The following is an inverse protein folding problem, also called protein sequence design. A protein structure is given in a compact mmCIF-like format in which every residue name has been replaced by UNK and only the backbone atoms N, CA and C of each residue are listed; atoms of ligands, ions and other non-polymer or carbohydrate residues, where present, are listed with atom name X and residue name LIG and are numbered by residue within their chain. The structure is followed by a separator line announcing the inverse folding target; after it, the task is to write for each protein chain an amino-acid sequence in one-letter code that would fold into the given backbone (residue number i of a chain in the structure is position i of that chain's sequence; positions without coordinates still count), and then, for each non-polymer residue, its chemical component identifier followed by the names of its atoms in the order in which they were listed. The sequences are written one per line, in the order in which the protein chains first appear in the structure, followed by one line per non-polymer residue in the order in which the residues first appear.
data_IF_386817980161
#
_entry.id   IF_386817980161
#
_cell.length_a   1.000
_cell.length_b   1.000
_cell.length_c   1.000
_cell.angle_alpha   90.00
_cell.angle_beta   90.00
_cell.angle_gamma   90.00
#
_symmetry.space_group_name_H-M   'P 1'
#
loop_
_entity.id
_entity.type
_entity.pdbx_description
1 polymer ?
#
# COMPACT_ATOMS: atom_id res chain seq x y z
N UNK A 1 -31.76 20.78 -24.66
CA UNK A 1 -31.36 22.44 -24.57
C UNK A 1 -31.16 22.71 -23.17
N UNK A 2 -29.98 23.64 -22.83
CA UNK A 2 -28.78 23.84 -23.52
C UNK A 2 -27.43 23.10 -22.82
N UNK A 3 -26.68 23.18 -23.77
CA UNK A 3 -25.59 22.99 -23.68
C UNK A 3 -24.33 23.25 -22.26
N UNK A 4 -23.96 22.78 -21.78
CA UNK A 4 -22.73 23.34 -20.39
C UNK A 4 -21.26 23.33 -21.06
N UNK A 5 -20.82 24.56 -21.67
CA UNK A 5 -18.90 24.44 -21.82
C UNK A 5 -18.11 24.28 -21.27
N UNK A 6 -17.75 23.51 -21.55
CA UNK A 6 -15.56 23.04 -20.80
C UNK A 6 -14.94 24.47 -20.13
N UNK A 7 -14.35 23.82 -19.14
CA UNK A 7 -13.39 24.88 -18.55
C UNK A 7 -12.06 25.08 -19.04
N UNK A 8 -12.09 25.34 -20.48
CA UNK A 8 -10.51 25.44 -20.87
C UNK A 8 -9.78 26.68 -21.87
N UNK A 9 -10.79 27.75 -21.79
CA UNK A 9 -10.41 29.07 -22.26
C UNK A 9 -9.92 30.19 -21.65
N UNK A 10 -9.34 30.17 -19.99
CA UNK A 10 -9.24 31.06 -18.65
C UNK A 10 -7.96 30.69 -18.46
N UNK A 11 -7.02 29.56 -19.09
CA UNK A 11 -5.60 29.67 -18.57
C UNK A 11 -4.82 30.42 -20.03
N UNK A 12 -5.41 30.86 -21.22
CA UNK A 12 -4.51 30.96 -22.03
C UNK A 12 -3.90 32.69 -22.05
N UNK A 13 -4.92 33.32 -21.23
CA UNK A 13 -4.75 34.78 -20.90
C UNK A 13 -4.27 35.16 -19.87
N UNK A 14 -3.67 34.62 -19.07
CA UNK A 14 -2.51 34.55 -17.93
C UNK A 14 -0.96 34.55 -18.08
N UNK A 15 -0.65 33.76 -19.78
CA UNK A 15 0.65 33.83 -19.73
C UNK A 15 1.08 34.41 -20.37
N UNK A 16 0.38 35.74 -20.80
CA UNK A 16 0.81 36.90 -22.42
C UNK A 16 1.89 37.60 -21.46
N UNK A 17 1.09 37.90 -20.52
CA UNK A 17 1.97 38.90 -19.12
C UNK A 17 3.11 38.97 -18.63
N UNK A 18 3.44 37.92 -18.77
CA UNK A 18 5.22 37.41 -18.14
C UNK A 18 6.16 37.60 -18.98
N UNK A 19 6.10 37.71 -20.24
CA UNK A 19 6.87 37.71 -21.46
C UNK A 19 7.87 38.57 -22.21
N UNK A 20 7.11 39.89 -21.18
CA UNK A 20 7.75 41.41 -21.51
C UNK A 20 8.71 41.97 -20.95
N UNK A 21 8.92 40.84 -20.00
CA UNK A 21 9.77 41.66 -18.94
C UNK A 21 11.95 40.99 -19.15
N UNK A 22 11.86 40.23 -20.00
CA UNK A 22 13.21 39.64 -20.11
C UNK A 22 13.89 40.23 -21.11
N UNK A 23 13.74 40.97 -21.91
CA UNK A 23 14.69 41.31 -23.28
C UNK A 23 15.40 42.63 -23.36
N UNK A 24 15.26 43.14 -21.30
CA UNK A 24 16.23 44.48 -21.61
C UNK A 24 17.37 44.08 -20.90
N UNK A 25 17.67 42.84 -20.94
CA UNK A 25 18.88 42.43 -20.67
C UNK A 25 20.10 41.47 -21.64
N UNK A 26 20.56 42.14 -22.96
CA UNK A 26 21.20 41.50 -23.83
C UNK A 26 21.81 42.59 -24.64
N UNK A 27 21.76 43.63 -24.09
CA UNK A 27 22.62 44.84 -25.34
C UNK A 27 23.88 45.27 -24.10
N UNK A 28 24.41 45.10 -23.63
CA UNK A 28 25.96 44.99 -22.74
C UNK A 28 26.59 44.31 -22.63
N UNK A 29 26.87 43.32 -23.62
CA UNK A 29 28.37 42.68 -23.63
C UNK A 29 28.56 42.41 -25.41
N UNK A 30 28.94 43.14 -25.69
CA UNK A 30 30.06 43.28 -27.12
C UNK A 30 31.31 43.37 -26.38
N UNK A 31 31.63 41.92 -26.43
CA UNK A 31 33.25 41.93 -26.36
C UNK A 31 33.55 40.35 -26.64
N UNK A 32 33.98 40.41 -28.04
CA UNK A 32 34.52 39.17 -29.01
C UNK A 32 35.24 37.90 -28.04
N UNK A 33 34.08 36.63 -28.05
CA UNK A 33 35.32 35.73 -27.72
C UNK A 33 34.33 34.54 -27.52
N UNK A 34 32.96 34.78 -27.16
CA UNK A 34 32.71 33.23 -27.71
C UNK A 34 31.35 32.92 -28.09
N UNK A 35 31.46 32.91 -29.16
CA UNK A 35 30.85 32.78 -30.62
C UNK A 35 30.31 31.23 -30.31
N UNK A 36 29.19 30.83 -29.58
CA UNK A 36 28.46 29.44 -30.28
C UNK A 36 27.56 29.18 -28.63
N UNK A 37 26.09 30.20 -28.39
CA UNK A 37 25.16 28.94 -27.85
C UNK A 37 23.78 29.79 -28.68
N UNK A 38 23.71 29.14 -29.54
CA UNK A 38 22.67 28.93 -30.70
C UNK A 38 20.95 29.30 -29.81
N UNK A 39 20.63 30.07 -29.46
CA UNK A 39 19.60 29.90 -28.92
C UNK A 39 18.28 29.18 -28.81
N UNK A 40 18.69 27.87 -29.25
CA UNK A 40 17.55 26.96 -28.53
C UNK A 40 16.45 27.40 -27.00
N UNK A 41 15.70 28.07 -27.50
CA UNK A 41 14.28 28.37 -26.69
C UNK A 41 13.76 26.91 -26.74
N UNK A 42 13.77 26.54 -25.82
CA UNK A 42 13.19 25.25 -25.48
C UNK A 42 11.73 25.20 -24.67
N UNK A 43 10.96 25.21 -25.76
CA UNK A 43 9.58 25.27 -25.60
C UNK A 43 9.49 24.15 -24.18
N UNK A 44 8.86 24.91 -23.23
CA UNK A 44 8.57 23.60 -22.17
C UNK A 44 7.12 23.18 -22.47
N UNK A 45 7.10 21.70 -22.86
CA UNK A 45 6.20 21.24 -23.10
C UNK A 45 5.92 20.17 -21.84
N UNK A 46 4.57 19.94 -21.07
CA UNK A 46 4.91 19.40 -19.59
C UNK A 46 4.00 18.16 -19.97
N UNK A 47 4.33 17.26 -18.90
CA UNK A 47 4.43 16.22 -18.98
C UNK A 47 5.08 14.74 -20.01
N UNK A 48 5.48 14.24 -18.63
CA UNK A 48 5.84 12.52 -18.67
C UNK A 48 7.17 12.41 -17.88
N UNK A 49 6.19 11.53 -16.17
CA UNK A 49 7.04 10.80 -15.50
C UNK A 49 6.52 9.30 -15.57
N UNK A 50 7.55 8.89 -15.41
CA UNK A 50 7.44 7.40 -15.55
C UNK A 50 7.87 7.00 -13.71
N UNK A 51 7.07 5.76 -13.44
CA UNK A 51 6.83 5.00 -12.46
C UNK A 51 7.59 3.60 -12.36
N UNK A 52 9.15 3.35 -12.34
CA UNK A 52 9.34 1.93 -11.78
C UNK A 52 9.47 1.25 -10.79
N UNK A 53 9.34 0.08 -10.66
CA UNK A 53 9.54 -0.48 -9.01
C UNK A 53 10.78 -1.32 -9.16
N UNK A 54 11.84 -0.88 -8.70
CA UNK A 54 13.04 -1.61 -8.26
C UNK A 54 13.04 -1.86 -7.02
N UNK A 55 13.48 -3.67 -6.74
CA UNK A 55 13.37 -4.45 -5.90
C UNK A 55 15.24 -3.88 -5.18
N UNK A 56 15.13 -3.85 -3.59
CA UNK A 56 16.25 -3.67 -3.35
C UNK A 56 16.42 -5.21 -2.15
N UNK A 57 17.09 -5.39 -2.50
CA UNK A 57 17.77 -7.10 -0.80
C UNK A 57 18.40 -6.09 -0.10
N UNK A 58 18.42 -6.16 1.53
CA UNK A 58 19.36 -6.04 2.50
C UNK A 58 19.30 -7.31 3.49
N UNK A 59 20.33 -8.22 3.58
CA UNK A 59 20.24 -9.23 4.07
C UNK A 59 18.64 -10.22 3.66
N UNK A 60 18.06 -10.71 4.51
CA UNK A 60 16.75 -11.72 4.49
C UNK A 60 15.76 -10.99 3.98
N UNK A 61 15.81 -9.59 3.97
CA UNK A 61 14.79 -8.42 4.45
C UNK A 61 14.91 -7.71 2.58
N UNK A 62 13.69 -8.12 1.88
CA UNK A 62 13.05 -7.32 0.37
C UNK A 62 12.47 -6.29 0.65
N UNK A 63 12.48 -5.15 -0.16
CA UNK A 63 11.76 -3.95 0.34
C UNK A 63 11.61 -3.96 -1.41
N UNK A 64 10.80 -3.06 -1.70
CA UNK A 64 10.30 -2.17 -2.95
C UNK A 64 9.96 -0.69 -2.68
N UNK A 65 11.15 -0.29 -3.39
CA UNK A 65 10.77 1.49 -3.60
C UNK A 65 10.70 2.00 -5.03
N UNK A 66 9.59 2.84 -4.83
CA UNK A 66 9.04 3.48 -6.59
C UNK A 66 10.27 4.65 -6.57
N UNK A 67 11.29 4.21 -7.94
CA UNK A 67 12.00 5.45 -8.73
C UNK A 67 10.85 5.97 -9.52
N UNK A 68 11.30 7.01 -9.15
CA UNK A 68 10.48 8.80 -10.19
C UNK A 68 11.93 8.65 -10.85
N UNK A 69 12.25 8.07 -11.89
CA UNK A 69 13.54 8.85 -13.36
C UNK A 69 12.35 9.81 -14.29
N UNK A 70 13.27 10.74 -14.32
CA UNK A 70 12.79 11.91 -15.14
C UNK A 70 13.60 11.79 -16.80
N UNK A 71 13.02 11.43 -17.59
CA UNK A 71 13.87 10.56 -18.92
C UNK A 71 14.38 11.51 -19.42
N UNK A 72 14.03 13.34 -19.01
CA UNK A 72 14.87 14.08 -19.73
C UNK A 72 16.15 14.63 -20.13
N UNK A 73 16.77 14.05 -18.54
CA UNK A 73 18.38 14.12 -18.42
C UNK A 73 18.69 12.81 -18.96
N UNK A 74 18.73 12.48 -20.66
CA UNK A 74 20.18 11.65 -21.26
C UNK A 74 21.10 12.71 -21.68
N UNK A 75 22.16 13.10 -20.76
CA UNK A 75 23.12 13.44 -21.11
C UNK A 75 23.68 13.49 -22.26
N UNK A 76 23.25 13.91 -23.61
CA UNK A 76 24.08 13.13 -25.22
C UNK A 76 24.98 14.23 -24.55
N UNK A 77 26.42 12.77 -24.19
CA UNK A 77 27.77 13.08 -24.51
C UNK A 77 28.04 13.77 -25.68
N UNK A 78 28.29 14.85 -26.38
CA UNK A 78 28.89 14.74 -27.70
C UNK A 78 30.06 14.20 -27.98
N UNK A 79 29.95 13.02 -29.13
CA UNK A 79 30.76 12.39 -29.55
C UNK A 79 32.27 13.15 -29.77
N UNK A 80 33.02 13.46 -28.66
CA UNK A 80 34.62 14.28 -28.93
C UNK A 80 35.51 13.15 -30.17
N UNK A 81 35.27 13.97 -31.26
CA UNK A 81 35.99 13.85 -32.47
C UNK A 81 37.43 14.51 -31.78
N UNK A 82 38.40 13.44 -31.55
CA UNK A 82 39.36 13.87 -31.16
C UNK A 82 40.72 14.87 -31.96
N UNK A 83 40.91 15.80 -32.21
CA UNK A 83 42.01 16.65 -32.43
C UNK A 83 42.89 17.41 -31.51
N UNK A 84 44.12 16.85 -31.37
CA UNK A 84 45.28 17.50 -31.80
C UNK A 84 45.22 18.06 -29.54
N UNK A 85 46.47 18.25 -29.10
CA UNK A 85 46.74 18.91 -27.72
C UNK A 85 47.13 20.46 -27.99
N UNK A 86 46.29 21.40 -27.63
CA UNK A 86 46.47 22.54 -27.33
C UNK A 86 46.07 23.24 -25.97
N UNK A 87 47.35 22.53 -25.33
CA UNK A 87 47.49 23.58 -23.70
C UNK A 87 47.06 24.67 -24.10
N UNK A 88 46.20 25.30 -23.14
CA UNK A 88 45.42 26.54 -22.65
C UNK A 88 43.87 26.81 -22.50
N UNK A 89 43.29 26.33 -21.56
CA UNK A 89 42.32 26.66 -20.64
C UNK A 89 42.12 26.68 -19.46
N UNK A 90 42.72 27.19 -19.01
CA UNK A 90 42.49 27.52 -17.16
C UNK A 90 42.11 28.44 -16.46
N UNK A 91 41.57 29.29 -17.67
CA UNK A 91 40.29 30.14 -17.31
C UNK A 91 39.01 30.44 -17.25
N UNK A 92 38.34 29.09 -17.86
CA UNK A 92 36.82 29.09 -18.10
C UNK A 92 36.53 28.46 -16.77
N UNK A 93 37.20 27.45 -15.99
CA UNK A 93 36.68 26.42 -14.70
C UNK A 93 36.38 27.52 -13.89
N UNK A 94 37.32 28.61 -13.82
CA UNK A 94 36.72 29.34 -12.29
C UNK A 94 35.49 29.94 -11.99
N UNK A 95 34.88 30.00 -13.16
CA UNK A 95 33.88 30.60 -13.09
C UNK A 95 32.34 29.61 -13.31
N UNK A 96 32.69 28.65 -13.33
CA UNK A 96 31.85 27.42 -13.07
C UNK A 96 31.47 27.38 -11.56
N UNK A 97 32.19 27.73 -10.41
CA UNK A 97 31.89 27.27 -8.87
C UNK A 97 31.13 28.45 -8.64
N UNK A 98 31.31 29.70 -9.30
CA UNK A 98 30.77 30.85 -8.56
C UNK A 98 29.17 30.97 -9.19
N UNK A 99 29.03 30.98 -10.32
CA UNK A 99 27.66 30.37 -11.12
C UNK A 99 26.96 29.54 -10.12
N UNK A 100 27.20 27.98 -10.14
CA UNK A 100 27.16 27.37 -9.03
C UNK A 100 26.23 27.69 -7.46
N UNK A 101 27.15 28.72 -7.14
CA UNK A 101 26.72 29.36 -5.73
C UNK A 101 25.51 30.13 -5.85
N UNK A 102 25.48 30.78 -7.13
CA UNK A 102 24.18 32.12 -6.78
C UNK A 102 23.20 31.78 -7.43
N UNK A 103 23.11 30.20 -8.31
CA UNK A 103 21.80 29.49 -8.53
C UNK A 103 21.08 28.92 -7.12
N UNK A 104 21.71 28.53 -6.41
CA UNK A 104 21.45 28.03 -5.05
C UNK A 104 20.34 28.95 -4.47
N UNK A 105 20.89 30.15 -4.45
CA UNK A 105 19.99 31.27 -3.81
C UNK A 105 19.13 32.08 -4.63
N UNK A 106 18.73 31.75 -5.56
CA UNK A 106 17.50 32.24 -6.04
C UNK A 106 16.44 31.05 -6.07
N UNK A 107 16.63 29.90 -5.88
CA UNK A 107 15.51 29.05 -6.29
C UNK A 107 15.04 28.88 -4.30
N UNK A 108 15.55 29.21 -3.55
CA UNK A 108 15.30 29.43 -1.91
C UNK A 108 14.47 30.98 -2.01
N UNK A 109 15.05 31.91 -2.68
CA UNK A 109 14.11 32.78 -2.24
C UNK A 109 12.44 32.65 -3.09
N UNK A 110 12.23 31.93 -4.42
CA UNK A 110 10.95 32.09 -4.57
C UNK A 110 10.06 30.83 -3.99
N UNK A 111 10.69 29.85 -3.46
CA UNK A 111 10.25 28.96 -2.42
C UNK A 111 9.72 29.81 -1.21
N UNK A 112 10.84 31.06 -0.71
CA UNK A 112 10.69 31.57 0.80
C UNK A 112 9.26 32.37 0.38
N UNK A 113 8.93 33.23 -0.49
CA UNK A 113 8.18 34.11 -0.73
C UNK A 113 6.33 33.40 -1.21
N UNK A 114 6.49 32.21 -1.65
CA UNK A 114 5.56 31.63 -1.63
C UNK A 114 4.84 31.10 -0.41
N UNK A 115 5.74 30.76 0.59
CA UNK A 115 5.58 30.18 1.80
C UNK A 115 4.85 31.52 2.53
N UNK A 116 5.54 32.72 2.65
CA UNK A 116 5.17 33.28 3.17
C UNK A 116 3.76 34.13 2.86
N UNK A 117 3.38 33.84 1.66
CA UNK A 117 1.70 34.18 1.42
C UNK A 117 0.91 33.10 1.84
N UNK A 118 0.94 31.83 2.17
CA UNK A 118 0.33 30.98 2.02
C UNK A 118 0.08 31.27 4.12
N UNK A 119 1.30 31.73 4.48
CA UNK A 119 1.38 31.88 5.69
C UNK A 119 0.47 32.97 6.47
N UNK A 120 -0.36 33.75 5.38
CA UNK A 120 -0.68 35.19 5.40
C UNK A 120 -2.38 34.56 5.29
N UNK A 121 -2.78 33.68 5.00
CA UNK A 121 -4.28 33.53 4.57
C UNK A 121 -5.09 32.74 5.19
N UNK A 122 -5.79 33.51 6.12
CA UNK A 122 -6.69 32.81 7.01
C UNK A 122 -7.51 31.76 6.98
N UNK A 123 -8.00 31.97 5.25
CA UNK A 123 -9.03 31.31 4.60
C UNK A 123 -8.76 29.82 5.10
N UNK A 124 -7.46 29.04 5.17
CA UNK A 124 -7.01 27.83 5.40
C UNK A 124 -7.26 27.15 6.99
N UNK A 125 -7.29 28.13 7.92
CA UNK A 125 -7.28 27.53 8.90
C UNK A 125 -8.04 26.28 9.25
N UNK A 126 -9.09 25.93 8.89
CA UNK A 126 -10.09 24.59 9.14
C UNK A 126 -9.40 23.42 7.80
N UNK A 127 -9.06 24.09 7.28
CA UNK A 127 -8.03 22.80 6.52
C UNK A 127 -7.20 22.16 7.18
N UNK A 128 -6.29 23.26 7.95
CA UNK A 128 -5.32 22.40 9.12
C UNK A 128 -5.99 22.06 9.62
N UNK A 129 -6.90 22.34 10.53
CA UNK A 129 -7.16 21.42 11.85
C UNK A 129 -7.94 20.35 11.42
N UNK A 130 -8.52 19.90 9.91
CA UNK A 130 -8.72 18.61 9.79
C UNK A 130 -8.06 18.00 9.12
N UNK A 131 -7.08 18.25 8.69
CA UNK A 131 -5.63 17.49 7.88
C UNK A 131 -4.95 17.34 8.78
N UNK A 132 -4.87 17.66 10.60
CA UNK A 132 -4.39 17.09 12.31
C UNK A 132 -5.09 16.22 12.37
N UNK A 133 -6.89 16.28 12.37
CA UNK A 133 -7.41 15.22 12.76
C UNK A 133 -7.92 14.22 11.76
N UNK A 134 -7.93 14.12 11.06
CA UNK A 134 -7.92 13.24 9.31
C UNK A 134 -7.20 11.84 9.73
N UNK A 135 -6.05 12.22 9.98
CA UNK A 135 -5.21 10.74 10.20
C UNK A 135 -5.90 10.15 10.94
N UNK A 136 -6.17 10.44 12.74
CA UNK A 136 -6.41 10.09 13.04
C UNK A 136 -8.32 9.17 13.33
N UNK A 137 -8.88 9.93 12.56
CA UNK A 137 -9.96 9.27 12.17
C UNK A 137 -10.54 8.34 11.35
N UNK A 138 -9.37 8.51 9.94
CA UNK A 138 -8.84 7.40 8.98
C UNK A 138 -8.24 6.25 9.95
N UNK A 139 -7.56 6.21 10.81
CA UNK A 139 -6.93 5.36 11.61
C UNK A 139 -8.07 4.04 12.66
N UNK A 140 -8.78 5.37 12.87
CA UNK A 140 -9.66 4.62 13.67
C UNK A 140 -11.36 3.72 13.01
N UNK A 141 -11.03 4.25 11.81
CA UNK A 141 -11.78 3.74 10.70
C UNK A 141 -10.86 2.31 10.37
N UNK A 142 -10.05 2.54 9.46
CA UNK A 142 -9.34 1.42 9.14
C UNK A 142 -9.36 0.09 10.58
N UNK A 143 -9.12 0.65 11.73
CA UNK A 143 -9.23 -0.53 12.95
C UNK A 143 -10.59 -1.08 12.76
N UNK A 144 -11.44 -0.12 12.47
CA UNK A 144 -13.19 -1.15 12.90
C UNK A 144 -12.83 -1.85 11.36
N UNK A 145 -12.37 -1.47 10.42
CA UNK A 145 -13.13 -2.72 9.13
C UNK A 145 -11.91 -4.15 9.42
N UNK A 146 -11.06 -4.02 9.83
CA UNK A 146 -10.01 -4.60 9.86
C UNK A 146 -10.61 -5.71 11.66
N UNK A 147 -11.33 -4.54 12.38
CA UNK A 147 -11.92 -5.38 13.60
C UNK A 147 -13.45 -6.27 12.74
N UNK A 148 -14.31 -5.84 12.02
CA UNK A 148 -15.28 -6.16 11.80
C UNK A 148 -14.94 -7.55 10.41
N UNK A 149 -13.77 -7.81 9.97
CA UNK A 149 -13.32 -8.94 9.04
C UNK A 149 -12.82 -9.68 10.13
N UNK A 150 -11.95 -9.59 10.83
CA UNK A 150 -12.07 -10.64 12.04
C UNK A 150 -13.12 -11.46 12.69
N UNK A 151 -14.57 -10.43 12.90
CA UNK A 151 -15.45 -10.85 13.96
C UNK A 151 -16.50 -11.75 12.70
N UNK A 152 -16.79 -11.48 11.89
CA UNK A 152 -16.99 -12.42 10.92
C UNK A 152 -16.07 -13.74 10.34
N UNK A 153 -15.11 -13.96 10.51
CA UNK A 153 -14.50 -14.92 10.54
C UNK A 153 -14.33 -16.03 12.21
N UNK A 154 -14.73 -14.89 13.05
CA UNK A 154 -15.28 -15.71 14.18
C UNK A 154 -16.62 -15.97 14.12
N UNK A 155 -17.64 -15.87 14.21
CA UNK A 155 -19.08 -16.04 13.53
C UNK A 155 -19.23 -17.24 12.69
N UNK A 156 -18.14 -17.36 11.67
CA UNK A 156 -17.65 -18.42 10.58
C UNK A 156 -17.61 -19.60 11.16
N UNK A 157 -16.55 -19.56 12.33
CA UNK A 157 -15.93 -20.75 13.45
C UNK A 157 -17.14 -21.07 13.93
N UNK A 158 -17.78 -20.29 14.75
CA UNK A 158 -18.82 -20.83 15.70
C UNK A 158 -20.06 -21.31 14.92
N UNK A 159 -20.53 -20.70 14.28
CA UNK A 159 -21.80 -21.83 13.34
C UNK A 159 -20.92 -23.20 12.93
N UNK A 160 -19.50 -23.18 12.22
CA UNK A 160 -19.18 -24.49 11.90
C UNK A 160 -18.89 -25.04 13.14
N UNK A 161 -18.32 -24.75 14.19
CA UNK A 161 -18.56 -25.84 15.27
C UNK A 161 -19.58 -26.61 15.91
N UNK A 162 -20.41 -25.47 15.66
CA UNK A 162 -22.16 -25.99 16.38
C UNK A 162 -22.71 -27.17 15.24
N UNK A 163 -22.70 -26.79 13.86
CA UNK A 163 -23.36 -27.23 12.67
C UNK A 163 -22.29 -29.02 12.65
N UNK A 164 -21.29 -28.68 13.04
CA UNK A 164 -19.96 -29.70 13.24
C UNK A 164 -20.57 -30.52 14.47
N UNK A 165 -20.82 -29.97 15.73
CA UNK A 165 -21.24 -30.68 16.69
C UNK A 165 -22.62 -31.45 16.99
N UNK A 166 -23.88 -30.70 15.76
CA UNK A 166 -24.72 -31.66 15.81
C UNK A 166 -25.11 -32.42 14.84
N UNK A 167 -24.06 -32.56 13.77
CA UNK A 167 -24.12 -33.81 13.02
C UNK A 167 -23.39 -35.00 13.54
N UNK A 168 -22.48 -34.56 14.18
CA UNK A 168 -21.47 -35.32 15.07
C UNK A 168 -22.47 -36.11 16.40
N UNK A 169 -23.41 -35.70 16.88
CA UNK A 169 -24.03 -36.08 17.78
C UNK A 169 -25.16 -36.91 17.18
N UNK A 170 -25.51 -36.97 16.06
CA UNK A 170 -26.49 -37.54 15.21
C UNK A 170 -25.87 -38.77 14.77
N UNK A 171 -24.62 -38.44 14.35
CA UNK A 171 -24.12 -39.50 13.70
C UNK A 171 -23.48 -41.25 14.40
N UNK A 172 -24.37 -41.59 15.50
CA UNK A 172 -24.29 -42.35 16.13
C UNK A 172 -24.80 -43.71 14.97
N UNK A 173 -24.24 -44.75 14.96
CA UNK A 173 -24.70 -46.06 13.96
C UNK A 173 -24.35 -45.50 12.64
N UNK A 174 -23.72 -44.25 12.32
CA UNK A 174 -23.15 -44.31 11.09
C UNK A 174 -21.85 -44.76 10.72
N UNK A 175 -21.79 -45.12 9.25
CA UNK A 175 -20.10 -45.61 9.24
C UNK A 175 -19.20 -45.01 8.95
N UNK A 176 -19.62 -43.35 8.61
CA UNK A 176 -18.74 -42.51 8.21
C UNK A 176 -19.43 -41.00 9.33
N UNK A 177 -18.89 -41.26 10.29
CA UNK A 177 -19.28 -39.98 11.19
C UNK A 177 -18.11 -38.78 11.12
N UNK A 178 -17.01 -39.13 10.82
CA UNK A 178 -16.05 -38.29 11.22
C UNK A 178 -15.92 -37.54 9.64
N UNK A 179 -16.13 -38.41 8.65
CA UNK A 179 -15.87 -37.44 7.11
C UNK A 179 -17.66 -36.58 7.22
N UNK A 180 -18.36 -37.17 7.79
CA UNK A 180 -19.90 -36.32 7.40
C UNK A 180 -19.91 -35.41 8.24
N UNK A 181 -19.43 -35.32 9.99
CA UNK A 181 -19.48 -34.01 10.33
C UNK A 181 -17.71 -32.70 9.88
N UNK A 182 -16.83 -33.60 9.22
CA UNK A 182 -15.92 -32.37 8.50
C UNK A 182 -16.86 -32.18 7.60
N UNK A 183 -17.36 -32.55 6.42
CA UNK A 183 -18.32 -32.48 5.56
C UNK A 183 -19.02 -30.92 5.92
N UNK A 184 -19.93 -31.10 6.97
CA UNK A 184 -20.69 -30.28 7.76
C UNK A 184 -19.85 -29.15 8.05
N UNK A 185 -18.83 -28.96 8.81
CA UNK A 185 -18.34 -28.07 9.34
C UNK A 185 -17.74 -27.25 8.67
N UNK A 186 -17.15 -27.80 6.74
CA UNK A 186 -16.70 -26.98 6.26
C UNK A 186 -17.74 -26.01 5.44
N UNK A 187 -19.11 -26.77 5.17
CA UNK A 187 -20.07 -26.45 4.22
C UNK A 187 -20.57 -25.19 5.49
N UNK A 188 -20.01 -25.12 6.88
CA UNK A 188 -20.89 -24.45 7.28
C UNK A 188 -19.94 -22.91 7.43
N UNK A 189 -18.67 -23.33 6.83
CA UNK A 189 -17.60 -22.77 7.14
C UNK A 189 -16.98 -21.89 5.56
N UNK A 190 -18.21 -21.69 4.54
CA UNK A 190 -17.69 -21.83 3.32
C UNK A 190 -17.01 -20.23 3.11
N UNK A 191 -16.82 -19.09 3.92
CA UNK A 191 -16.00 -18.32 3.81
C UNK A 191 -14.73 -18.12 4.22
N UNK A 192 -14.45 -19.32 4.63
CA UNK A 192 -13.15 -19.67 5.03
C UNK A 192 -12.08 -20.55 4.05
N UNK A 193 -11.04 -20.66 4.18
CA UNK A 193 -9.87 -21.53 3.42
C UNK A 193 -9.44 -22.65 4.04
N UNK A 194 -10.52 -23.69 3.56
CA UNK A 194 -10.64 -25.03 4.14
C UNK A 194 -9.01 -25.47 4.61
N UNK A 195 -8.20 -25.56 4.05
CA UNK A 195 -6.71 -25.71 3.92
C UNK A 195 -6.62 -25.26 5.43
N UNK A 196 -6.82 -24.11 6.40
CA UNK A 196 -6.38 -23.36 7.31
C UNK A 196 -7.15 -24.14 8.42
N UNK A 197 -8.14 -24.54 8.16
CA UNK A 197 -9.55 -24.99 8.86
C UNK A 197 -8.28 -26.46 9.44
N UNK A 198 -8.68 -26.24 10.96
CA UNK A 198 -8.19 -27.19 11.84
C UNK A 198 -9.29 -27.96 12.61
N UNK A 199 -10.03 -29.63 12.34
CA UNK A 199 -11.05 -29.89 13.08
C UNK A 199 -10.54 -31.03 13.99
N UNK A 200 -11.35 -30.76 15.47
CA UNK A 200 -10.70 -31.94 16.66
C UNK A 200 -11.77 -32.42 16.74
N UNK A 201 -11.90 -33.72 16.98
CA UNK A 201 -13.50 -34.27 18.01
C UNK A 201 -13.13 -35.43 18.90
N UNK A 202 -13.60 -34.88 19.81
CA UNK A 202 -13.73 -35.80 21.22
C UNK A 202 -15.21 -36.58 21.68
N UNK A 203 -14.60 -37.73 22.06
CA UNK A 203 -15.74 -38.44 22.94
C UNK A 203 -15.44 -38.85 24.06
N UNK A 204 -16.11 -38.52 25.32
CA UNK A 204 -15.81 -38.90 26.93
C UNK A 204 -14.36 -38.69 26.92
N UNK A 205 -14.22 -37.37 26.10
CA UNK A 205 -12.66 -36.95 26.60
C UNK A 205 -11.36 -37.98 25.77
N UNK A 206 -12.47 -38.73 24.93
CA UNK A 206 -11.33 -39.85 24.34
C UNK A 206 -11.39 -38.87 22.32
N UNK A 207 -10.20 -38.47 21.49
CA UNK A 207 -9.84 -37.78 20.85
C UNK A 207 -10.52 -39.12 19.54
N UNK A 208 -11.04 -38.88 18.44
CA UNK A 208 -11.26 -39.67 17.15
C UNK A 208 -10.68 -38.90 16.36
N UNK A 209 -9.92 -39.67 15.39
CA UNK A 209 -9.43 -39.39 14.39
C UNK A 209 -9.67 -39.14 12.55
N UNK A 210 -10.19 -40.65 12.74
CA UNK A 210 -10.90 -41.26 11.59
C UNK A 210 -12.48 -41.66 11.73
N UNK A 211 -12.59 -42.42 10.84
CA UNK A 211 -14.83 -42.67 10.98
C UNK A 211 -14.62 -44.04 11.72
N UNK A 212 -13.64 -45.04 11.40
CA UNK A 212 -13.77 -46.26 12.52
C UNK A 212 -13.88 -45.96 13.97
N UNK A 213 -12.66 -44.95 14.34
CA UNK A 213 -12.33 -44.62 15.84
C UNK A 213 -13.68 -44.24 16.45
N UNK A 214 -13.89 -43.25 15.71
CA UNK A 214 -15.48 -41.98 15.64
C UNK A 214 -16.42 -43.10 16.08
N UNK A 215 -16.81 -43.87 15.08
CA UNK A 215 -17.92 -44.82 15.22
C UNK A 215 -17.78 -46.15 16.26
N UNK A 216 -17.07 -46.68 16.55
CA UNK A 216 -16.76 -47.05 17.87
C UNK A 216 -16.93 -46.60 19.30
N UNK A 217 -16.18 -45.19 18.94
CA UNK A 217 -16.44 -44.31 20.22
C UNK A 217 -17.80 -43.65 20.75
N UNK A 218 -18.57 -43.40 19.40
CA UNK A 218 -20.01 -42.89 19.42
C UNK A 218 -21.10 -44.11 20.24
N UNK A 219 -20.42 -44.89 19.48
CA UNK A 219 -21.51 -46.39 19.87
C UNK A 219 -21.37 -47.10 21.39
N UNK A 220 -19.91 -46.80 21.90
CA UNK A 220 -19.95 -47.08 23.20
C UNK A 220 -20.69 -45.72 24.33
N UNK A 221 -20.54 -44.94 23.49
CA UNK A 221 -20.64 -43.78 24.33
C UNK A 221 -22.52 -42.88 24.35
N UNK A 222 -23.47 -43.69 24.20
CA UNK A 222 -24.63 -43.18 24.20
C UNK A 222 -24.71 -42.59 25.51
N UNK A 223 -25.37 -40.95 25.22
CA UNK A 223 -25.77 -40.22 27.15
C UNK A 223 -24.24 -39.61 27.27
N UNK A 224 -23.31 -40.14 26.67
CA UNK A 224 -21.90 -38.87 27.10
C UNK A 224 -21.59 -37.76 26.07
N UNK A 225 -20.88 -36.92 26.77
CA UNK A 225 -20.31 -35.94 25.70
C UNK A 225 -20.08 -36.27 24.88
N UNK A 226 -19.73 -35.27 23.40
CA UNK A 226 -18.94 -35.62 22.27
C UNK A 226 -18.56 -34.43 22.25
N UNK A 227 -17.58 -33.50 22.12
CA UNK A 227 -16.90 -32.37 21.69
C UNK A 227 -16.54 -32.47 20.13
N UNK A 228 -16.52 -31.22 19.67
CA UNK A 228 -16.12 -30.74 17.90
C UNK A 228 -15.57 -29.21 18.62
N UNK A 229 -14.07 -29.51 18.07
CA UNK A 229 -13.13 -28.32 18.29
C UNK A 229 -12.83 -27.70 16.77
N UNK A 230 -13.49 -26.40 16.57
CA UNK A 230 -12.70 -25.99 14.98
C UNK A 230 -11.69 -24.50 15.57
N UNK A 231 -10.79 -24.85 14.93
CA UNK A 231 -9.60 -24.15 14.64
C UNK A 231 -9.16 -22.76 13.37
N UNK A 232 -9.20 -21.59 13.71
CA UNK A 232 -8.74 -21.25 12.43
C UNK A 232 -7.93 -20.37 12.38
N UNK A 233 -6.61 -20.03 11.57
CA UNK A 233 -5.60 -19.00 12.22
C UNK A 233 -6.22 -17.65 11.73
N UNK A 234 -5.86 -16.43 12.39
CA UNK A 234 -6.12 -15.11 11.77
C UNK A 234 -5.44 -14.29 11.46
N UNK A 235 -4.89 -12.93 10.94
CA UNK A 235 -4.36 -12.22 10.64
C UNK A 235 -4.28 -10.77 11.20
N UNK A 236 -4.11 -10.18 12.29
CA UNK A 236 -4.08 -8.53 12.71
C UNK A 236 -3.55 -8.14 12.61
N UNK A 237 -2.80 -7.49 11.47
CA UNK A 237 -1.62 -6.61 10.87
C UNK A 237 -2.84 -4.99 10.27
N UNK A 238 -2.32 -4.09 11.23
CA UNK A 238 -2.80 -2.73 11.12
C UNK A 238 -1.66 -1.75 10.89
N UNK A 239 -1.74 -1.39 9.71
CA UNK A 239 -0.84 -0.30 8.80
C UNK A 239 0.60 -0.88 9.42
N UNK A 240 1.29 -2.45 8.61
CA UNK A 240 2.21 -2.98 9.03
C UNK A 240 2.70 -3.37 10.67
N UNK A 241 1.83 -3.28 11.06
CA UNK A 241 2.13 -3.56 13.06
C UNK A 241 1.59 -4.78 13.33
N UNK A 242 1.95 -5.59 13.73
CA UNK A 242 1.16 -7.13 13.98
C UNK A 242 0.96 -6.61 15.77
N UNK A 243 -0.48 -6.98 15.98
CA UNK A 243 -1.21 -6.99 17.30
C UNK A 243 -1.15 -8.22 17.62
N UNK A 244 -0.64 -9.36 16.80
CA UNK A 244 -0.25 -10.67 17.53
C UNK A 244 0.57 -11.43 16.86
N UNK A 245 1.61 -11.53 17.39
CA UNK A 245 3.30 -11.66 16.54
C UNK A 245 3.32 -12.94 17.34
N UNK A 246 2.78 -13.60 18.22
CA UNK A 246 2.48 -15.46 18.52
C UNK A 246 1.88 -15.67 17.72
N UNK A 247 0.66 -14.87 16.72
CA UNK A 247 0.25 -16.23 15.72
C UNK A 247 -1.43 -15.83 16.55
N UNK A 248 -2.20 -15.29 15.97
CA UNK A 248 -3.58 -15.24 16.01
C UNK A 248 -4.72 -16.64 16.08
N UNK A 249 -5.19 -17.50 16.96
CA UNK A 249 -5.94 -18.92 16.03
C UNK A 249 -7.24 -18.50 16.50
N UNK A 250 -8.73 -18.42 16.54
CA UNK A 250 -9.55 -18.46 16.26
C UNK A 250 -10.31 -19.91 16.86
N UNK A 251 -10.30 -20.41 18.64
CA UNK A 251 -10.74 -21.52 18.63
C UNK A 251 -12.32 -21.54 18.83
N UNK A 252 -13.44 -22.28 18.21
CA UNK A 252 -14.03 -22.90 19.25
C UNK A 252 -14.72 -24.05 19.44
N UNK A 253 -15.29 -24.52 20.57
CA UNK A 253 -15.20 -25.60 20.90
C UNK A 253 -17.10 -26.00 21.16
N UNK A 254 -17.83 -26.48 20.83
CA UNK A 254 -18.93 -27.18 20.77
C UNK A 254 -19.14 -28.55 21.29
N UNK A 255 -19.91 -28.52 22.66
CA UNK A 255 -19.91 -29.96 23.10
C UNK A 255 -21.53 -30.54 23.34
N UNK A 256 -21.86 -31.67 22.77
CA UNK A 256 -23.28 -31.87 23.14
C UNK A 256 -23.56 -33.42 23.78
N UNK A 257 -24.49 -34.14 24.04
CA UNK A 257 -24.98 -35.51 24.18
C UNK A 257 -25.06 -36.45 23.61
N UNK A 258 -24.39 -37.51 22.79
CA UNK A 258 -24.76 -38.22 21.95
C UNK A 258 -25.86 -39.08 21.95
N UNK A 259 -26.92 -38.95 20.97
CA UNK A 259 -28.30 -39.47 20.98
C UNK A 259 -28.52 -41.32 21.09
#
# INVERSE_FOLDING_TARGET
MPDAATPQKLLDSQVATAAGGAVAASELLNGEGCRALNATVARYDSTFISFEWSRIEFGSMSYRIIRMTNDRIKPVMPTATSHGPSTTTSACAADSAVARSLAWNEQARIFRGAVARAVRDETGVGAVEFALIAPLLLGISLAALIFALALNNYILVTNASTAGATNFILSRGSTTPYSDTVTAVRQAAQGLTSANLTIAMSVDGAACADDSSCATALSAAGGKQANVAVSYPCRLVVLNIDYAPGGCVLKQTTAGRVQ
#
